data_IF_006467197388
#
_entry.id   IF_006467197388
#
_cell.length_a   1.000
_cell.length_b   1.000
_cell.length_c   1.000
_cell.angle_alpha   90.00
_cell.angle_beta   90.00
_cell.angle_gamma   90.00
#
_symmetry.space_group_name_H-M   'P 1'
#
loop_
_entity.id
_entity.type
_entity.pdbx_description
1 polymer ?
#
# COMPACT_ATOMS: atom_id res chain seq x y z
N UNK A 1 -0.22 32.16 -15.80
CA UNK A 1 -0.22 31.53 -14.76
C UNK A 1 -0.72 29.82 -14.51
N UNK A 2 -0.28 29.23 -13.74
CA UNK A 2 -0.67 27.76 -13.45
C UNK A 2 -2.05 27.78 -13.03
N UNK A 3 -2.89 27.25 -13.68
CA UNK A 3 -4.40 26.97 -13.48
C UNK A 3 -4.48 25.66 -12.56
N UNK A 4 -4.26 25.43 -11.48
CA UNK A 4 -4.01 23.99 -10.71
C UNK A 4 -5.24 23.48 -10.64
N UNK A 5 -6.31 24.09 -10.68
CA UNK A 5 -7.47 23.26 -10.87
C UNK A 5 -8.02 22.91 -11.84
N UNK A 6 -7.68 23.50 -12.91
CA UNK A 6 -7.71 22.76 -14.32
C UNK A 6 -7.00 21.51 -14.24
N UNK A 7 -6.18 21.77 -14.00
CA UNK A 7 -5.01 20.45 -14.75
C UNK A 7 -5.54 19.18 -13.23
N UNK A 8 -6.12 19.77 -12.10
CA UNK A 8 -6.85 18.94 -11.22
C UNK A 8 -8.19 18.12 -11.51
N UNK A 9 -9.03 18.97 -12.37
CA UNK A 9 -10.38 18.50 -12.72
C UNK A 9 -9.92 17.61 -14.09
N UNK A 10 -8.15 17.69 -15.12
CA UNK A 10 -8.27 17.07 -16.30
C UNK A 10 -7.84 15.22 -15.28
N UNK A 11 -7.07 15.64 -14.55
CA UNK A 11 -6.32 14.68 -13.67
C UNK A 11 -7.34 13.58 -13.57
N UNK A 12 -8.39 14.17 -12.06
CA UNK A 12 -9.81 13.32 -11.65
C UNK A 12 -10.93 13.02 -12.98
N UNK A 13 -10.87 13.35 -14.48
CA UNK A 13 -11.43 12.63 -14.93
C UNK A 13 -10.93 11.47 -15.71
N UNK A 14 -9.82 11.40 -15.88
CA UNK A 14 -8.79 10.33 -16.10
C UNK A 14 -8.86 9.43 -14.68
N UNK A 15 -8.65 9.82 -13.58
CA UNK A 15 -9.35 8.99 -12.24
C UNK A 15 -10.57 7.84 -12.37
N UNK A 16 -11.71 9.17 -12.80
CA UNK A 16 -13.04 8.91 -12.94
C UNK A 16 -13.19 7.87 -14.20
N UNK A 17 -12.68 7.94 -15.21
CA UNK A 17 -12.76 6.79 -16.08
C UNK A 17 -11.96 5.55 -15.91
N UNK A 18 -11.28 5.61 -15.03
CA UNK A 18 -10.19 4.29 -14.54
C UNK A 18 -10.91 3.77 -13.59
N UNK A 19 -11.66 4.19 -12.86
CA UNK A 19 -12.26 4.00 -12.05
C UNK A 19 -13.69 3.02 -12.68
N UNK A 20 -14.28 3.85 -13.71
CA UNK A 20 -15.50 3.28 -14.09
C UNK A 20 -15.04 1.80 -14.71
N UNK A 21 -13.82 1.60 -15.50
CA UNK A 21 -13.53 0.75 -16.21
C UNK A 21 -13.02 -0.71 -15.58
N UNK A 22 -12.95 -0.22 -13.78
CA UNK A 22 -12.04 -1.11 -13.00
C UNK A 22 -13.04 -1.35 -11.94
N UNK A 23 -14.21 -0.78 -11.37
CA UNK A 23 -14.26 -1.02 -10.12
C UNK A 23 -15.19 -1.88 -9.72
N UNK A 24 -15.66 -3.14 -10.89
CA UNK A 24 -15.59 -4.52 -10.45
C UNK A 24 -14.98 -5.15 -10.39
N UNK A 25 -13.06 -5.38 -10.49
CA UNK A 25 -12.31 -5.75 -9.42
C UNK A 25 -12.71 -5.99 -7.98
N UNK A 26 -13.34 -4.69 -7.12
CA UNK A 26 -13.81 -5.30 -6.07
C UNK A 26 -14.68 -5.92 -5.71
N UNK A 27 -14.53 -6.49 -4.55
CA UNK A 27 -16.03 -7.08 -4.11
C UNK A 27 -16.87 -5.96 -3.97
N UNK A 28 -18.43 -6.36 -3.50
CA UNK A 28 -19.03 -5.03 -3.13
C UNK A 28 -18.58 -4.49 -1.63
N UNK A 29 -18.76 -4.91 -0.67
CA UNK A 29 -17.74 -4.69 0.33
C UNK A 29 -16.54 -3.77 0.22
N UNK A 30 -16.04 -4.22 -0.54
CA UNK A 30 -14.07 -3.81 -0.96
C UNK A 30 -14.68 -2.50 -1.55
N UNK A 31 -15.72 -2.45 -2.66
CA UNK A 31 -15.89 -1.28 -3.58
C UNK A 31 -16.44 -0.06 -2.36
N UNK A 32 -17.83 -0.44 -1.50
CA UNK A 32 -17.97 -0.03 -0.70
C UNK A 32 -17.30 1.11 0.44
N UNK A 33 -16.43 0.27 1.05
CA UNK A 33 -15.37 0.93 1.93
C UNK A 33 -14.61 2.22 1.39
N UNK A 34 -13.83 1.53 -0.10
CA UNK A 34 -13.11 2.44 -0.76
C UNK A 34 -14.21 4.25 -1.33
N UNK A 35 -15.31 3.64 -1.57
CA UNK A 35 -16.03 4.69 -2.07
C UNK A 35 -16.17 6.12 -0.25
N UNK A 36 -16.76 4.73 0.24
CA UNK A 36 -16.54 5.83 1.88
C UNK A 36 -15.24 6.89 2.13
N UNK A 37 -14.36 6.31 1.77
CA UNK A 37 -13.28 7.02 1.77
C UNK A 37 -12.84 7.64 0.52
N UNK A 38 -13.40 7.58 -0.46
CA UNK A 38 -13.11 8.64 -1.36
C UNK A 38 -14.21 9.97 -0.86
N UNK A 39 -15.56 9.82 -0.81
CA UNK A 39 -16.20 10.36 -0.16
C UNK A 39 -16.00 11.37 1.02
N UNK A 40 -15.19 10.87 2.20
CA UNK A 40 -14.38 11.66 3.06
C UNK A 40 -13.53 12.35 2.71
N UNK A 41 -12.75 12.14 1.35
CA UNK A 41 -11.63 13.10 0.87
C UNK A 41 -12.35 14.18 -0.33
N UNK A 42 -13.46 13.45 -0.58
CA UNK A 42 -14.24 14.75 -1.67
C UNK A 42 -14.91 15.94 -0.81
N UNK A 43 -15.64 15.42 0.12
CA UNK A 43 -16.19 16.86 1.45
C UNK A 43 -14.95 17.12 2.41
N UNK A 44 -13.58 16.80 2.11
CA UNK A 44 -13.05 17.33 2.95
C UNK A 44 -13.22 16.91 4.77
N UNK A 45 -13.22 15.33 5.13
CA UNK A 45 -13.86 14.78 6.38
C UNK A 45 -12.89 14.39 6.66
N UNK A 46 -12.68 14.61 8.36
CA UNK A 46 -11.37 13.64 9.24
C UNK A 46 -11.41 12.58 8.79
N UNK A 47 -10.64 11.60 8.97
CA UNK A 47 -10.93 9.93 8.83
C UNK A 47 -11.96 8.93 9.71
N UNK A 48 -12.24 9.52 11.09
CA UNK A 48 -13.42 9.55 12.29
C UNK A 48 -14.49 9.62 11.93
N UNK A 49 -14.74 10.81 10.64
CA UNK A 49 -15.72 11.33 10.56
C UNK A 49 -16.68 10.14 9.67
N UNK A 50 -18.13 10.12 9.96
CA UNK A 50 -18.46 9.11 9.21
C UNK A 50 -20.12 10.14 8.58
N UNK A 51 -20.63 9.56 7.41
CA UNK A 51 -21.84 10.15 7.12
C UNK A 51 -23.08 9.38 7.38
N UNK A 52 -24.29 10.13 7.26
CA UNK A 52 -25.16 9.15 7.25
C UNK A 52 -25.38 8.62 6.28
N UNK A 53 -25.89 7.01 6.43
CA UNK A 53 -26.09 6.21 5.60
C UNK A 53 -26.83 6.35 4.15
N UNK A 54 -28.00 7.30 4.33
CA UNK A 54 -28.74 7.32 3.44
C UNK A 54 -28.07 8.40 2.51
N UNK A 55 -27.26 9.60 3.04
CA UNK A 55 -26.82 10.38 2.17
C UNK A 55 -25.17 9.72 1.26
N UNK A 56 -24.73 9.02 1.66
CA UNK A 56 -23.56 8.16 1.45
C UNK A 56 -24.08 7.39 0.73
N UNK A 57 -25.50 6.77 0.18
CA UNK A 57 -25.71 5.85 -0.65
C UNK A 57 -26.26 6.35 -1.53
N UNK A 58 -27.43 7.84 -1.30
CA UNK A 58 -27.30 8.63 -2.53
C UNK A 58 -26.29 8.90 -3.31
N UNK A 59 -25.28 10.14 -3.16
CA UNK A 59 -23.75 10.07 -3.39
C UNK A 59 -23.20 8.59 -4.14
N UNK A 60 -23.46 7.23 -3.50
CA UNK A 60 -22.65 6.50 -4.39
C UNK A 60 -23.23 6.11 -5.63
N UNK A 61 -24.41 6.15 -4.91
CA UNK A 61 -25.69 6.25 -7.06
C UNK A 61 -25.29 7.35 -7.83
N UNK A 62 -25.11 8.26 -7.14
CA UNK A 62 -24.63 9.53 -8.71
C UNK A 62 -23.37 9.26 -8.77
N UNK A 63 -21.91 8.50 -8.42
CA UNK A 63 -20.86 8.05 -8.73
C UNK A 63 -21.27 7.31 -9.96
N UNK A 64 -21.88 6.13 -9.58
CA UNK A 64 -22.35 4.86 -10.14
C UNK A 64 -22.90 5.30 -11.51
N UNK A 65 -24.10 6.41 -12.13
CA UNK A 65 -24.23 6.83 -13.19
C UNK A 65 -23.34 7.71 -13.68
N UNK A 66 -22.27 8.62 -13.06
CA UNK A 66 -21.70 9.60 -13.59
C UNK A 66 -20.25 8.38 -14.25
N UNK A 67 -19.86 7.09 -13.64
CA UNK A 67 -19.29 6.42 -14.47
C UNK A 67 -19.66 5.37 -15.12
N UNK A 68 -21.28 5.01 -15.60
CA UNK A 68 -21.73 4.78 -16.57
C UNK A 68 -21.68 5.21 -17.75
N UNK A 69 -21.77 6.87 -17.47
CA UNK A 69 -21.50 7.86 -18.94
C UNK A 69 -20.07 8.30 -19.50
N UNK A 70 -19.19 7.43 -18.63
CA UNK A 70 -17.66 7.34 -18.50
C UNK A 70 -16.92 6.17 -19.20
N UNK A 71 -17.58 5.03 -19.15
CA UNK A 71 -17.59 3.74 -19.86
C UNK A 71 -17.37 3.74 -21.04
N UNK A 72 -16.48 3.14 -21.84
CA UNK A 72 -16.24 2.94 -23.02
C UNK A 72 -15.16 4.32 -23.16
N UNK A 73 -15.07 5.27 -22.64
CA UNK A 73 -14.26 6.96 -22.88
C UNK A 73 -12.74 6.35 -22.74
N UNK A 74 -11.88 6.66 -23.58
CA UNK A 74 -10.09 6.49 -23.21
C UNK A 74 -9.97 7.79 -22.58
N UNK A 75 -8.37 7.84 -22.19
CA UNK A 75 -7.94 9.20 -21.33
C UNK A 75 -7.70 10.00 -22.01
N UNK A 76 -7.66 11.07 -21.36
CA UNK A 76 -7.88 12.28 -22.07
C UNK A 76 -6.44 13.22 -21.68
N UNK A 77 -5.49 14.00 -22.78
CA UNK A 77 -4.59 14.49 -22.18
C UNK A 77 -4.79 15.63 -21.07
N UNK A 78 -3.73 15.73 -21.07
CA UNK A 78 -3.81 16.82 -19.78
C UNK A 78 -2.62 18.06 -20.46
N UNK A 79 -3.91 19.19 -20.41
CA UNK A 79 -3.59 20.32 -20.87
C UNK A 79 -2.46 21.53 -19.60
N UNK A 80 -1.52 21.62 -19.99
CA UNK A 80 -0.53 22.52 -19.17
C UNK A 80 -0.09 23.17 -19.72
N UNK A 81 -0.20 24.64 -19.56
CA UNK A 81 0.50 25.90 -19.85
C UNK A 81 0.28 26.08 -21.44
N UNK A 82 -0.71 25.66 -22.23
CA UNK A 82 -1.15 25.57 -23.55
C UNK A 82 -0.77 24.37 -24.75
N UNK A 83 0.06 23.62 -24.03
CA UNK A 83 0.41 21.92 -24.29
C UNK A 83 0.16 20.89 -23.74
N UNK A 84 -0.31 19.92 -24.54
CA UNK A 84 -1.14 18.56 -24.18
C UNK A 84 -0.11 17.76 -24.18
N UNK A 85 -0.14 16.79 -22.67
CA UNK A 85 0.66 15.79 -22.09
C UNK A 85 0.12 14.62 -22.30
N UNK A 86 0.47 13.85 -23.10
CA UNK A 86 -0.50 12.36 -22.53
C UNK A 86 -0.27 11.74 -21.43
N UNK A 87 -1.57 11.69 -20.70
CA UNK A 87 -1.99 10.95 -19.05
C UNK A 87 -0.94 9.98 -18.49
N UNK A 88 0.34 9.30 -19.57
CA UNK A 88 1.36 8.70 -18.59
C UNK A 88 2.80 9.02 -19.09
N UNK A 89 2.45 10.40 -19.60
CA UNK A 89 3.97 11.26 -19.51
C UNK A 89 4.34 11.85 -18.80
N UNK A 90 4.46 11.13 -17.38
CA UNK A 90 4.25 11.24 -15.84
C UNK A 90 6.06 12.94 -15.79
N UNK A 91 6.77 12.00 -16.30
CA UNK A 91 8.32 12.98 -17.00
C UNK A 91 8.10 14.08 -17.08
N UNK A 92 7.23 14.29 -18.36
CA UNK A 92 7.38 15.39 -19.13
C UNK A 92 6.22 16.36 -18.26
N UNK A 93 5.10 15.59 -18.07
CA UNK A 93 3.93 16.36 -17.09
C UNK A 93 4.82 17.13 -15.50
N UNK A 94 5.78 16.23 -14.75
CA UNK A 94 6.45 16.90 -13.85
C UNK A 94 7.65 17.92 -13.88
N UNK A 95 7.89 17.98 -15.24
CA UNK A 95 8.74 19.07 -15.61
C UNK A 95 8.14 20.26 -15.54
N UNK A 96 6.74 20.33 -15.99
CA UNK A 96 6.25 21.12 -16.18
C UNK A 96 5.55 21.78 -14.40
N UNK A 97 5.47 21.42 -13.99
CA UNK A 97 4.61 21.62 -12.95
C UNK A 97 5.65 21.25 -11.69
N UNK A 98 6.43 20.39 -11.88
CA UNK A 98 6.94 20.19 -9.97
C UNK A 98 8.13 21.87 -9.46
N UNK A 99 7.91 22.78 -10.45
CA UNK A 99 8.61 24.15 -9.98
C UNK A 99 7.40 24.80 -9.44
N UNK A 100 5.77 24.82 -9.19
CA UNK A 100 5.08 25.24 -9.06
C UNK A 100 4.75 24.55 -7.52
N UNK A 101 5.54 23.46 -6.83
CA UNK A 101 5.08 22.78 -6.20
C UNK A 101 4.18 21.53 -5.91
N UNK A 102 3.96 21.13 -7.33
CA UNK A 102 3.20 20.08 -7.22
C UNK A 102 3.81 18.88 -8.13
N UNK A 103 2.74 17.50 -7.54
CA UNK A 103 3.68 16.51 -8.25
C UNK A 103 2.67 16.05 -8.57
N UNK A 104 2.46 15.08 -10.51
CA UNK A 104 1.68 14.45 -10.39
C UNK A 104 2.23 12.64 -10.74
N UNK A 105 1.31 11.91 -10.32
CA UNK A 105 2.03 10.26 -10.78
C UNK A 105 0.60 9.88 -11.88
N UNK A 106 0.92 8.66 -12.51
CA UNK A 106 0.29 7.91 -13.28
C UNK A 106 1.39 6.50 -13.37
N UNK A 107 0.27 5.62 -13.71
CA UNK A 107 0.78 4.21 -13.68
C UNK A 107 -0.24 3.12 -13.57
N UNK A 108 0.45 1.95 -13.83
CA UNK A 108 -0.48 0.69 -13.62
C UNK A 108 -0.15 0.04 -12.09
N UNK A 109 -1.21 -0.24 -11.61
CA UNK A 109 -1.24 -0.61 -9.92
C UNK A 109 -2.24 -2.09 -9.86
N UNK A 110 -2.62 -2.38 -8.65
CA UNK A 110 -2.79 -3.96 -8.63
C UNK A 110 -4.40 -3.86 -9.65
N UNK A 111 -3.75 -5.45 -10.53
CA UNK A 111 -4.44 -6.05 -11.72
C UNK A 111 -4.13 -5.09 -12.88
N UNK A 112 -3.22 -4.43 -13.33
CA UNK A 112 -2.95 -3.54 -14.01
C UNK A 112 -4.05 -2.38 -14.25
N UNK A 113 -4.62 -2.24 -12.89
CA UNK A 113 -5.66 -1.04 -13.00
C UNK A 113 -4.84 0.17 -13.22
N UNK A 114 -4.83 1.10 -14.31
CA UNK A 114 -4.25 2.67 -14.48
C UNK A 114 -4.61 3.33 -13.42
N UNK A 115 -4.14 4.17 -12.73
CA UNK A 115 -4.00 5.08 -11.89
C UNK A 115 -3.55 6.57 -11.87
N UNK A 116 -4.10 7.55 -11.63
CA UNK A 116 -3.60 8.79 -11.46
C UNK A 116 -3.70 9.86 -10.47
N UNK A 117 -3.25 10.68 -9.90
CA UNK A 117 -2.87 11.45 -8.89
C UNK A 117 -2.28 12.71 -8.93
N UNK A 118 -2.98 13.75 -8.28
CA UNK A 118 -1.81 14.83 -8.17
C UNK A 118 -2.07 15.88 -6.76
N UNK A 119 -1.10 15.94 -6.54
CA UNK A 119 -0.84 16.54 -4.75
C UNK A 119 0.35 17.55 -4.71
N UNK A 120 0.15 18.37 -3.62
CA UNK A 120 0.96 19.26 -3.47
C UNK A 120 2.63 18.40 -2.83
N UNK A 121 3.82 19.19 -3.65
CA UNK A 121 4.66 18.71 -3.19
C UNK A 121 4.90 19.19 -2.01
N UNK A 122 5.08 18.38 -0.64
CA UNK A 122 5.65 19.46 0.56
C UNK A 122 6.90 19.38 0.72
N UNK A 123 7.90 18.02 0.01
CA UNK A 123 8.91 18.13 0.82
C UNK A 123 9.66 16.86 -0.11
N UNK A 124 11.13 16.50 -0.72
CA UNK A 124 11.84 16.15 -1.33
C UNK A 124 13.46 15.88 -0.74
N UNK A 125 13.81 14.70 -0.45
CA UNK A 125 14.63 14.43 0.51
C UNK A 125 15.22 13.35 -0.32
N UNK A 126 16.76 12.78 0.03
CA UNK A 126 17.37 11.88 -0.71
C UNK A 126 17.18 10.83 0.54
N UNK A 127 17.19 9.66 0.43
CA UNK A 127 17.92 8.39 1.61
C UNK A 127 18.05 7.45 0.61
N UNK A 128 19.41 6.92 1.58
CA UNK A 128 20.23 5.58 1.00
C UNK A 128 20.59 5.66 -0.81
N UNK A 129 20.43 7.06 -1.40
CA UNK A 129 20.66 7.14 -2.59
C UNK A 129 19.67 7.32 -3.33
N UNK A 130 18.11 7.45 -3.11
CA UNK A 130 16.87 7.17 -3.80
C UNK A 130 16.32 8.72 -3.49
N UNK A 131 15.24 9.23 -4.10
CA UNK A 131 14.73 10.55 -3.92
C UNK A 131 13.25 9.65 -3.51
N UNK A 132 13.08 10.39 -2.48
CA UNK A 132 11.26 10.42 -1.73
C UNK A 132 10.99 12.24 -1.65
N UNK A 133 9.92 11.61 -2.50
CA UNK A 133 8.82 12.70 -2.64
C UNK A 133 8.04 12.32 -1.34
N UNK A 134 7.92 13.26 -0.26
CA UNK A 134 6.48 13.31 0.55
C UNK A 134 5.32 14.46 -0.32
N UNK A 135 4.46 14.03 -0.19
CA UNK A 135 3.18 14.35 -1.12
C UNK A 135 2.38 15.19 -0.08
N UNK A 136 1.91 16.04 0.19
CA UNK A 136 0.75 16.83 1.47
C UNK A 136 -1.02 16.55 0.53
N UNK A 137 -1.04 17.90 0.37
CA UNK A 137 -2.29 17.87 0.26
C UNK A 137 -2.88 17.11 -1.30
N UNK A 138 -4.04 15.96 -1.40
CA UNK A 138 -4.25 15.46 -3.03
C UNK A 138 -5.34 16.86 -3.22
N UNK A 139 -5.12 16.77 -4.24
CA UNK A 139 -5.55 17.70 -5.89
C UNK A 139 -6.28 16.67 -6.53
N UNK A 140 -6.24 15.58 -6.95
CA UNK A 140 -6.93 14.69 -7.69
C UNK A 140 -6.63 12.97 -6.87
N UNK A 141 -7.63 12.47 -6.90
CA UNK A 141 -7.09 11.00 -6.70
C UNK A 141 -8.44 10.20 -7.22
N UNK A 142 -7.98 8.93 -7.58
CA UNK A 142 -8.87 7.42 -7.91
C UNK A 142 -9.39 6.71 -6.58
N UNK A 143 -9.75 5.61 -6.84
CA UNK A 143 -10.49 5.07 -5.48
C UNK A 143 -9.46 4.35 -5.04
N UNK A 144 -8.51 3.96 -5.26
CA UNK A 144 -6.99 3.04 -5.04
C UNK A 144 -6.20 4.06 -4.65
N UNK A 145 -6.19 4.17 -3.05
CA UNK A 145 -5.72 4.85 -2.41
C UNK A 145 -4.20 3.81 -1.79
N UNK A 146 -3.19 4.12 -2.48
CA UNK A 146 -1.77 3.78 -2.08
C UNK A 146 -1.33 5.33 -1.19
N UNK A 147 -0.46 4.42 0.21
CA UNK A 147 -0.12 5.47 0.74
C UNK A 147 1.61 5.81 0.73
N UNK A 148 2.03 4.73 -0.18
CA UNK A 148 3.24 4.76 -0.62
C UNK A 148 3.59 3.68 -1.38
N UNK A 149 4.34 3.97 -2.32
CA UNK A 149 5.07 3.09 -3.39
C UNK A 149 6.60 3.63 -4.33
N UNK A 150 7.00 2.65 -4.26
CA UNK A 150 8.62 3.04 -5.72
C UNK A 150 7.84 3.63 -7.11
N UNK A 151 8.29 4.24 -7.70
CA UNK A 151 8.13 4.32 -9.09
C UNK A 151 9.05 5.15 -9.62
N UNK A 152 9.74 4.41 -10.86
CA UNK A 152 11.14 4.27 -11.46
C UNK A 152 12.34 5.29 -10.74
N UNK A 153 12.51 4.73 -9.95
CA UNK A 153 13.41 5.17 -9.11
C UNK A 153 13.51 5.90 -7.79
N UNK A 154 12.11 6.30 -7.41
CA UNK A 154 11.75 7.23 -6.27
C UNK A 154 10.88 6.75 -5.66
N UNK A 155 10.97 7.27 -4.49
CA UNK A 155 9.70 6.57 -3.23
C UNK A 155 8.73 7.93 -3.44
N UNK A 156 7.95 7.63 -3.28
CA UNK A 156 6.50 8.43 -2.87
C UNK A 156 5.77 7.92 -1.96
N UNK A 157 5.32 9.16 -0.89
CA UNK A 157 4.64 9.01 0.55
C UNK A 157 3.81 10.13 0.29
N UNK A 158 2.26 9.68 -0.17
CA UNK A 158 1.29 10.01 0.02
C UNK A 158 0.29 10.68 1.30
N UNK A 159 0.90 11.66 1.85
CA UNK A 159 0.73 12.06 3.45
C UNK A 159 -0.89 11.82 3.40
N UNK A 160 -1.77 12.22 3.31
CA UNK A 160 -3.51 12.34 3.42
C UNK A 160 -3.75 10.77 3.12
N UNK A 161 -3.38 10.51 2.28
CA UNK A 161 -3.63 8.79 1.78
C UNK A 161 -2.91 7.93 3.04
N UNK A 162 -1.98 7.72 3.67
CA UNK A 162 -0.95 7.57 4.93
C UNK A 162 -1.95 7.57 5.64
N UNK A 163 -2.34 8.85 6.40
CA UNK A 163 -3.45 9.10 7.12
C UNK A 163 -4.43 8.43 7.51
N UNK A 164 -5.28 8.23 6.44
CA UNK A 164 -6.69 7.37 6.38
C UNK A 164 -6.34 6.09 6.15
N UNK A 165 -5.29 5.37 5.73
CA UNK A 165 -4.45 4.00 5.74
C UNK A 165 -4.72 3.79 7.25
N UNK A 166 -3.89 4.58 7.69
CA UNK A 166 -3.31 4.08 8.84
C UNK A 166 -5.01 4.44 10.05
N UNK A 167 -5.61 5.18 10.26
CA UNK A 167 -6.90 5.18 10.59
C UNK A 167 -7.78 3.91 10.47
N UNK A 168 -7.54 3.78 8.76
CA UNK A 168 -8.83 2.26 8.60
C UNK A 168 -8.24 1.14 9.23
N UNK A 169 -6.63 0.85 9.27
CA UNK A 169 -6.07 -0.28 9.88
C UNK A 169 -6.23 -0.35 11.56
N UNK A 170 -6.12 1.08 11.76
CA UNK A 170 -6.94 0.80 13.38
C UNK A 170 -8.28 0.41 13.64
N UNK A 171 -9.04 0.89 12.85
CA UNK A 171 -10.41 0.84 12.82
C UNK A 171 -11.29 -0.35 12.71
N UNK A 172 -10.90 -1.05 11.62
CA UNK A 172 -10.74 -2.16 11.42
C UNK A 172 -10.02 -3.35 11.84
N UNK A 173 -9.54 -2.99 12.93
CA UNK A 173 -8.36 -3.90 14.13
C UNK A 173 -8.86 -5.29 14.41
N UNK A 174 -8.68 -6.27 14.07
CA UNK A 174 -9.39 -7.66 14.37
C UNK A 174 -8.83 -7.79 15.78
N UNK A 175 -9.71 -8.81 16.19
CA UNK A 175 -9.13 -9.15 18.38
C UNK A 175 -7.78 -9.32 18.69
N UNK A 176 -7.32 -10.02 17.75
CA UNK A 176 -5.61 -10.80 17.71
C UNK A 176 -4.60 -9.37 17.71
N UNK A 177 -4.85 -8.27 16.78
CA UNK A 177 -3.92 -6.88 17.32
C UNK A 177 -4.48 -5.86 17.85
N UNK A 178 -5.65 -6.08 18.82
CA UNK A 178 -5.67 -5.26 19.90
C UNK A 178 -4.99 -5.00 21.08
N UNK A 179 -4.10 -5.96 21.18
CA UNK A 179 -3.09 -5.85 22.44
C UNK A 179 -1.90 -4.92 21.58
N UNK A 180 -1.18 -5.36 20.67
CA UNK A 180 -0.13 -4.66 19.75
C UNK A 180 -0.72 -3.16 19.66
N UNK A 181 -1.95 -3.11 19.22
CA UNK A 181 -2.55 -1.87 18.73
C UNK A 181 -2.33 -0.98 19.73
N UNK A 182 -2.98 -1.16 21.38
CA UNK A 182 -2.98 -0.97 22.62
C UNK A 182 -1.75 -0.55 23.26
N UNK A 183 -0.68 -1.54 22.80
CA UNK A 183 0.91 -0.79 23.08
C UNK A 183 1.22 0.59 22.05
N UNK A 184 0.89 0.13 20.67
CA UNK A 184 1.65 1.48 20.20
C UNK A 184 0.69 2.83 20.54
N UNK A 185 -0.32 2.65 20.79
CA UNK A 185 -1.10 4.17 21.18
C UNK A 185 -0.78 4.57 22.44
N UNK A 186 -0.22 4.21 23.16
CA UNK A 186 0.14 4.10 24.55
C UNK A 186 2.02 4.55 24.69
N UNK A 187 3.01 4.27 23.58
CA UNK A 187 4.19 4.52 23.06
C UNK A 187 3.79 6.53 22.33
N UNK A 188 2.70 6.17 21.74
CA UNK A 188 2.50 7.81 21.38
C UNK A 188 1.72 8.59 22.00
N UNK A 189 1.72 8.40 23.53
CA UNK A 189 0.48 8.91 24.45
C UNK A 189 -0.62 8.87 24.52
N UNK A 190 -1.27 8.27 23.90
CA UNK A 190 -2.76 7.95 23.83
C UNK A 190 -3.26 6.54 24.51
N UNK A 191 -3.88 7.19 26.06
CA UNK A 191 -4.34 6.27 26.85
C UNK A 191 -5.48 5.55 25.79
N UNK A 192 -5.47 3.82 26.81
CA UNK A 192 -7.19 3.33 26.36
C UNK A 192 -8.29 4.00 26.72
N UNK A 193 -9.23 3.96 25.51
CA UNK A 193 -10.67 4.19 25.71
C UNK A 193 -11.09 5.68 25.22
N UNK A 194 -9.85 6.78 24.75
CA UNK A 194 -10.41 8.07 24.50
C UNK A 194 -10.01 8.44 22.74
N UNK A 195 -11.51 7.75 22.46
CA UNK A 195 -11.44 8.44 20.64
C UNK A 195 -11.10 9.70 20.81
N UNK A 196 -11.02 10.92 21.52
CA UNK A 196 -10.80 11.95 21.43
C UNK A 196 -9.47 12.58 21.42
N UNK A 197 -8.49 11.43 22.23
CA UNK A 197 -7.33 11.37 22.42
C UNK A 197 -6.61 10.95 21.00
N UNK A 198 -7.36 10.09 20.60
CA UNK A 198 -6.79 9.20 19.36
C UNK A 198 -7.01 10.55 18.19
N UNK A 199 -8.07 10.86 18.21
CA UNK A 199 -8.44 12.05 16.91
C UNK A 199 -7.00 13.26 16.87
N UNK A 200 -7.05 13.73 18.26
CA UNK A 200 -6.06 14.98 18.53
C UNK A 200 -4.93 14.43 18.41
N UNK A 201 -4.09 12.92 18.16
CA UNK A 201 -3.06 12.82 17.77
C UNK A 201 -2.91 11.99 16.64
N UNK A 202 -4.00 11.64 15.60
CA UNK A 202 -3.76 11.36 14.78
C UNK A 202 -2.79 11.68 13.77
N UNK A 203 -2.58 12.59 13.18
CA UNK A 203 -1.90 13.47 12.12
C UNK A 203 -0.51 13.27 12.51
N UNK A 204 -0.05 13.15 13.98
CA UNK A 204 1.54 13.21 14.55
C UNK A 204 1.51 11.70 14.78
N UNK A 205 0.62 11.05 15.02
CA UNK A 205 0.96 9.29 15.49
C UNK A 205 1.56 9.11 13.32
N UNK A 206 0.28 9.58 12.61
CA UNK A 206 1.03 9.40 11.44
C UNK A 206 2.22 9.89 10.41
N UNK A 207 2.28 10.96 11.21
CA UNK A 207 3.64 11.63 10.27
C UNK A 207 4.76 11.05 11.49
N UNK A 208 4.74 10.21 12.40
CA UNK A 208 5.67 9.53 12.57
C UNK A 208 5.60 8.08 11.99
N UNK A 209 4.96 7.70 11.62
CA UNK A 209 4.85 6.38 10.78
C UNK A 209 5.31 6.20 9.35
N UNK A 210 5.13 7.72 8.58
CA UNK A 210 6.05 7.78 7.59
C UNK A 210 6.89 7.34 7.25
N UNK A 211 8.01 6.88 7.90
CA UNK A 211 9.50 6.92 7.78
C UNK A 211 9.16 5.27 7.35
N UNK A 212 8.36 4.45 8.23
CA UNK A 212 7.90 3.28 8.29
C UNK A 212 7.64 2.56 6.36
N UNK A 213 7.06 3.70 6.01
CA UNK A 213 6.64 3.14 4.64
C UNK A 213 7.80 3.33 3.67
N UNK A 214 8.61 4.31 3.88
CA UNK A 214 9.92 4.64 3.03
C UNK A 214 10.74 3.47 3.39
N UNK A 215 11.08 3.28 4.30
CA UNK A 215 11.51 2.11 4.50
C UNK A 215 11.10 0.76 4.15
N UNK A 216 10.03 0.21 3.81
CA UNK A 216 8.85 -0.63 3.10
C UNK A 216 9.68 -0.68 1.73
N UNK A 217 9.55 0.69 1.04
CA UNK A 217 9.21 0.81 -0.24
C UNK A 217 11.29 0.94 -0.79
N UNK A 218 12.02 0.88 0.14
CA UNK A 218 13.64 0.97 0.09
C UNK A 218 13.89 -0.78 0.03
N UNK A 219 13.55 -1.16 1.22
CA UNK A 219 12.94 -2.62 1.09
C UNK A 219 13.17 -3.23 0.04
N UNK A 220 11.46 -2.95 -0.80
CA UNK A 220 11.18 -3.54 -1.75
C UNK A 220 12.05 -3.27 -3.19
N UNK A 221 12.67 -1.77 -3.47
CA UNK A 221 13.34 -1.98 -4.34
C UNK A 221 14.73 -2.56 -4.34
N UNK A 222 15.80 -2.57 -3.17
CA UNK A 222 16.98 -2.94 -2.86
C UNK A 222 17.01 -4.79 -2.42
N UNK A 223 15.63 -5.21 -3.08
CA UNK A 223 15.37 -6.83 -2.80
C UNK A 223 16.40 -7.29 -3.76
N UNK A 224 17.04 -8.13 -4.06
CA UNK A 224 17.82 -9.06 -5.21
C UNK A 224 17.15 -10.42 -4.81
N UNK A 225 16.52 -11.02 -3.73
CA UNK A 225 16.32 -12.60 -3.56
C UNK A 225 15.23 -13.06 -4.82
N UNK A 226 14.13 -12.28 -4.68
CA UNK A 226 13.01 -12.33 -5.86
C UNK A 226 13.09 -11.74 -6.81
N UNK A 227 13.58 -12.46 -7.58
CA UNK A 227 13.72 -11.79 -8.81
C UNK A 227 12.62 -11.02 -9.67
N UNK A 228 12.66 -9.72 -9.96
CA UNK A 228 11.50 -9.17 -10.32
C UNK A 228 10.73 -9.37 -11.64
N UNK A 229 11.75 -9.94 -12.53
CA UNK A 229 10.96 -10.45 -13.71
C UNK A 229 10.31 -11.45 -13.33
N UNK A 230 10.54 -12.98 -12.62
CA UNK A 230 9.64 -13.68 -12.58
C UNK A 230 8.60 -13.38 -11.44
N UNK A 231 8.83 -12.92 -10.43
CA UNK A 231 7.89 -12.22 -9.37
C UNK A 231 6.51 -11.52 -10.28
N UNK A 232 6.87 -10.57 -11.59
CA UNK A 232 5.71 -10.12 -12.26
C UNK A 232 5.09 -11.22 -13.52
N UNK A 233 5.75 -11.98 -13.84
CA UNK A 233 5.29 -13.59 -14.67
C UNK A 233 4.20 -13.65 -13.55
N UNK A 234 4.60 -14.12 -12.49
CA UNK A 234 3.61 -14.94 -11.28
C UNK A 234 2.33 -14.21 -10.76
N UNK A 235 2.47 -13.03 -10.28
CA UNK A 235 1.83 -12.29 -10.36
C UNK A 235 0.68 -11.82 -11.17
N UNK A 236 1.61 -11.73 -12.36
CA UNK A 236 0.22 -11.58 -13.79
C UNK A 236 -0.30 -12.80 -14.42
N UNK A 237 0.45 -13.97 -14.54
CA UNK A 237 0.04 -15.36 -15.12
C UNK A 237 -1.17 -16.21 -13.46
N UNK A 238 -1.13 -15.71 -12.28
CA UNK A 238 -2.54 -16.43 -11.55
C UNK A 238 -2.82 -15.21 -10.59
N UNK A 239 -3.08 -14.12 -11.38
CA UNK A 239 -4.25 -12.90 -11.58
C UNK A 239 -4.86 -13.24 -10.47
N UNK A 240 -5.61 -12.69 -9.44
CA UNK A 240 -6.89 -13.26 -8.64
C UNK A 240 -7.19 -14.50 -7.95
N UNK A 241 -5.66 -15.54 -7.82
CA UNK A 241 -5.53 -16.68 -6.82
C UNK A 241 -4.84 -16.58 -5.73
N UNK A 242 -4.75 -17.51 -4.93
CA UNK A 242 -4.25 -17.44 -3.98
C UNK A 242 -2.38 -17.66 -4.07
N UNK A 243 -2.22 -17.77 -5.34
CA UNK A 243 -0.36 -17.70 -5.72
C UNK A 243 -0.34 -16.27 -5.97
N UNK A 244 -1.15 -15.85 -6.35
CA UNK A 244 -0.69 -14.00 -6.42
C UNK A 244 -0.81 -13.68 -4.98
N UNK A 245 -1.38 -14.13 -3.97
CA UNK A 245 -1.36 -13.05 -2.78
C UNK A 245 -0.39 -13.76 -1.91
N UNK A 246 0.29 -15.33 -2.29
CA UNK A 246 1.55 -15.83 -1.70
C UNK A 246 2.59 -14.76 -1.96
N UNK A 247 2.68 -14.81 -3.60
CA UNK A 247 4.23 -14.41 -4.22
C UNK A 247 4.10 -12.65 -3.77
N UNK A 248 2.78 -11.71 -3.43
CA UNK A 248 3.01 -10.74 -2.93
C UNK A 248 3.52 -10.72 -1.13
N UNK A 249 2.81 -11.59 -0.92
CA UNK A 249 3.06 -11.86 0.62
C UNK A 249 4.80 -12.12 0.83
N UNK A 250 5.33 -12.76 0.55
CA UNK A 250 6.32 -12.97 -0.12
C UNK A 250 7.48 -11.50 -0.50
N UNK A 251 6.88 -11.14 -0.89
CA UNK A 251 7.79 -9.98 -1.74
C UNK A 251 7.71 -8.97 -0.52
N UNK A 252 6.08 -8.47 0.11
CA UNK A 252 6.78 -7.83 0.99
C UNK A 252 7.32 -8.10 2.80
N UNK A 253 6.97 -9.33 2.64
CA UNK A 253 8.33 -9.88 3.63
C UNK A 253 9.78 -9.67 3.77
N UNK A 254 10.03 -9.64 2.18
CA UNK A 254 11.44 -10.04 2.09
C UNK A 254 11.82 -8.18 2.14
N UNK A 255 10.45 -7.21 1.78
CA UNK A 255 10.75 -5.95 1.60
C UNK A 255 10.62 -5.59 3.21
N UNK A 256 10.30 -5.85 4.35
CA UNK A 256 10.17 -5.17 5.48
C UNK A 256 11.27 -6.30 6.47
N UNK A 257 11.79 -6.99 6.29
CA UNK A 257 13.23 -7.81 7.00
C UNK A 257 14.18 -8.00 6.52
N UNK A 258 14.45 -7.55 5.08
CA UNK A 258 16.05 -7.40 4.31
C UNK A 258 16.41 -6.15 5.19
N UNK A 259 18.06 -5.92 5.16
CA UNK A 259 19.32 -5.35 5.75
C UNK A 259 18.39 -4.05 5.62
N UNK A 260 17.59 -3.30 4.54
CA UNK A 260 17.47 -2.02 4.02
C UNK A 260 15.78 -1.81 4.82
N UNK A 261 15.21 -2.59 5.27
CA UNK A 261 13.74 -2.93 5.17
C UNK A 261 13.12 -2.44 6.42
N UNK A 262 11.65 -2.33 6.09
CA UNK A 262 11.18 -1.27 7.54
C UNK A 262 11.59 -2.13 8.78
N UNK A 263 11.28 -3.34 9.46
CA UNK A 263 11.84 -3.65 10.38
C UNK A 263 13.23 -3.93 11.09
N UNK A 264 14.42 -3.69 10.36
CA UNK A 264 15.67 -3.46 10.07
C UNK A 264 15.61 -2.56 11.10
N UNK A 265 14.72 -1.11 10.28
CA UNK A 265 15.09 0.18 10.45
C UNK A 265 13.95 0.29 11.84
N UNK A 266 13.18 -0.31 12.26
CA UNK A 266 12.89 0.07 13.49
C UNK A 266 13.28 -0.41 14.35
N UNK A 267 13.72 -1.68 14.50
CA UNK A 267 14.72 -2.48 15.43
C UNK A 267 16.48 -1.48 15.64
N UNK A 268 16.41 -1.03 14.79
CA UNK A 268 17.55 -0.25 14.69
C UNK A 268 17.74 0.72 15.17
N UNK A 269 16.69 1.93 15.46
CA UNK A 269 16.23 2.97 15.61
C UNK A 269 15.20 2.76 16.86
N UNK A 270 14.98 1.35 17.64
CA UNK A 270 14.37 1.30 18.45
C UNK A 270 12.99 1.64 18.58
N UNK A 271 12.20 1.64 17.62
CA UNK A 271 10.94 2.10 17.67
C UNK A 271 10.10 1.61 18.23
N UNK A 272 9.42 1.58 19.19
CA UNK A 272 8.15 0.84 19.94
C UNK A 272 7.17 0.82 19.49
N UNK A 273 6.62 1.90 19.05
CA UNK A 273 4.96 2.37 18.46
C UNK A 273 5.26 1.97 17.11
N UNK A 274 6.24 1.72 16.48
CA UNK A 274 5.84 1.17 15.17
C UNK A 274 5.85 0.18 14.95
N UNK A 275 7.44 -0.80 15.63
CA UNK A 275 7.07 -2.17 16.14
C UNK A 275 5.78 -2.88 16.24
N UNK A 276 5.00 -2.37 17.20
CA UNK A 276 3.69 -2.06 17.82
C UNK A 276 2.69 -2.36 16.66
N UNK A 277 2.43 -1.40 16.22
CA UNK A 277 1.73 -0.79 15.08
C UNK A 277 2.18 -2.18 13.76
N UNK A 278 3.54 -2.15 13.53
CA UNK A 278 3.21 -3.35 12.42
C UNK A 278 2.94 -4.80 12.91
N UNK A 279 2.83 -5.10 13.94
CA UNK A 279 2.50 -6.45 14.86
C UNK A 279 1.04 -6.38 14.66
N UNK A 280 0.41 -5.43 15.05
CA UNK A 280 -1.03 -4.90 15.60
C UNK A 280 -1.81 -5.29 14.03
N UNK A 281 -1.33 -5.18 12.93
CA UNK A 281 -1.52 -5.07 11.26
C UNK A 281 -1.22 -6.16 10.74
N UNK A 282 -0.12 -7.04 11.26
CA UNK A 282 -0.10 -8.30 10.79
C UNK A 282 -1.12 -8.93 10.88
N UNK A 283 -1.52 -9.89 9.70
CA UNK A 283 -2.59 -10.68 9.21
C UNK A 283 -2.45 -11.00 8.32
N UNK A 284 -3.75 -12.42 7.81
CA UNK A 284 -4.00 -12.56 6.99
C UNK A 284 -2.52 -13.75 6.41
N UNK A 285 -1.96 -13.79 5.15
CA UNK A 285 -0.94 -14.70 4.56
C UNK A 285 -0.03 -14.42 5.66
N UNK A 286 0.72 -13.06 5.43
CA UNK A 286 1.89 -12.47 6.24
C UNK A 286 2.05 -13.04 7.38
N UNK A 287 0.91 -12.87 8.29
CA UNK A 287 1.01 -13.74 9.73
C UNK A 287 1.35 -15.47 9.79
N UNK A 288 0.71 -16.02 8.89
CA UNK A 288 1.17 -17.34 9.10
C UNK A 288 2.61 -17.61 8.35
N UNK A 289 3.07 -16.75 7.49
CA UNK A 289 4.49 -16.95 7.21
C UNK A 289 4.98 -15.88 7.83
N UNK A 290 4.82 -15.43 9.13
CA UNK A 290 5.57 -14.61 9.89
C UNK A 290 4.96 -15.07 11.23
N UNK A 291 5.39 -15.98 11.81
CA UNK A 291 4.62 -16.01 13.17
C UNK A 291 5.53 -15.90 14.30
N UNK A 292 6.51 -16.16 13.95
CA UNK A 292 8.26 -15.60 15.13
C UNK A 292 7.85 -14.08 15.48
N UNK A 293 7.92 -13.06 14.80
CA UNK A 293 7.81 -11.94 15.47
C UNK A 293 6.47 -11.64 16.09
N UNK A 294 5.26 -12.28 16.66
CA UNK A 294 3.96 -12.10 17.49
C UNK A 294 4.38 -12.76 18.40
N UNK A 295 5.29 -14.18 18.58
CA UNK A 295 6.06 -14.69 19.58
C UNK A 295 6.83 -13.87 20.63
N UNK A 296 8.03 -13.16 19.38
CA UNK A 296 8.80 -11.97 20.11
C UNK A 296 8.53 -11.33 20.04
N UNK A 297 7.54 -10.29 20.00
CA UNK A 297 6.61 -8.92 20.31
C UNK A 297 5.73 -9.27 21.47
N UNK A 298 5.26 -10.42 21.90
CA UNK A 298 5.18 -10.88 23.32
C UNK A 298 6.37 -10.60 24.21
N UNK A 299 7.09 -11.52 24.23
CA UNK A 299 8.19 -10.98 25.35
C UNK A 299 8.94 -9.81 25.39
N UNK A 300 9.06 -8.93 24.19
CA UNK A 300 9.66 -7.59 23.74
C UNK A 300 8.66 -6.45 24.94
N UNK A 301 7.45 -6.95 24.70
CA UNK A 301 6.13 -6.41 25.24
C UNK A 301 6.49 -6.37 27.18
N UNK A 302 7.06 -7.29 26.99
CA UNK A 302 7.77 -7.28 28.92
C UNK A 302 9.32 -7.08 29.38
N UNK A 303 9.77 -6.95 28.27
CA UNK A 303 11.37 -7.57 28.84
C UNK A 303 11.95 -6.08 27.91
N UNK A 304 11.43 -5.31 26.74
CA UNK A 304 11.87 -4.39 25.97
C UNK A 304 13.22 -4.75 25.24
N UNK A 305 13.79 -6.48 25.02
CA UNK A 305 15.13 -6.93 24.56
C UNK A 305 14.89 -6.48 23.16
N UNK A 306 15.73 -5.90 22.23
CA UNK A 306 15.41 -5.79 21.27
C UNK A 306 16.22 -6.81 20.54
N UNK A 307 16.70 -7.35 21.07
CA UNK A 307 17.20 -9.16 20.59
C UNK A 307 16.84 -10.00 19.88
N UNK A 308 15.17 -10.12 20.14
CA UNK A 308 14.41 -10.88 20.62
C UNK A 308 13.43 -10.15 19.13
N UNK A 309 13.52 -9.32 18.95
CA UNK A 309 13.07 -8.76 17.48
C UNK A 309 13.59 -9.30 16.53
N UNK A 310 14.77 -8.75 16.39
CA UNK A 310 16.54 -8.91 15.63
C UNK A 310 16.38 -10.26 15.05
N UNK A 311 16.31 -11.37 16.36
CA UNK A 311 16.54 -12.38 15.38
C UNK A 311 14.94 -12.84 14.84
N UNK A 312 13.88 -12.54 15.45
CA UNK A 312 12.78 -12.58 14.76
C UNK A 312 12.63 -12.35 13.57
N UNK A 313 13.07 -10.63 13.22
CA UNK A 313 13.20 -10.64 11.87
C UNK A 313 14.22 -11.28 10.90
N UNK A 314 15.67 -11.85 11.18
CA UNK A 314 16.18 -12.79 10.54
C UNK A 314 15.68 -13.51 10.25
N UNK A 315 14.78 -14.66 11.23
CA UNK A 315 14.05 -16.08 10.65
C UNK A 315 12.96 -15.36 9.79
N UNK A 316 12.33 -14.46 9.66
CA UNK A 316 11.50 -13.66 8.81
C UNK A 316 11.86 -13.63 7.80
N UNK A 317 13.34 -12.77 6.96
CA UNK A 317 14.14 -12.96 6.51
C UNK A 317 14.37 -14.05 5.58
N UNK A 318 14.60 -14.91 6.28
CA UNK A 318 15.55 -16.72 5.85
C UNK A 318 14.32 -17.70 5.29
N UNK A 319 13.16 -17.46 5.61
CA UNK A 319 11.93 -17.91 5.56
C UNK A 319 11.41 -17.31 4.58
N UNK A 320 11.49 -16.20 4.23
CA UNK A 320 10.95 -15.53 2.93
C UNK A 320 11.50 -15.58 1.78
N UNK A 321 13.00 -15.27 2.20
CA UNK A 321 14.16 -16.36 0.99
C UNK A 321 13.80 -17.90 0.42
N UNK A 322 13.55 -18.37 1.16
CA UNK A 322 13.16 -19.76 1.09
C UNK A 322 12.26 -20.14 0.65
N UNK A 323 11.00 -18.77 0.49
CA UNK A 323 9.99 -19.41 -0.17
C UNK A 323 9.91 -18.74 -1.29
N UNK A 324 10.51 -17.61 -1.90
CA UNK A 324 10.73 -16.89 -3.17
C UNK A 324 11.86 -17.59 -3.75
N UNK A 325 12.24 -18.42 -3.15
CA UNK A 325 13.00 -19.36 -4.18
C UNK A 325 12.63 -20.18 -4.83
N UNK A 326 11.76 -21.21 -3.66
CA UNK A 326 11.05 -22.47 -4.35
C UNK A 326 9.79 -22.13 -5.35
N UNK A 327 9.00 -20.74 -5.22
CA UNK A 327 7.84 -20.21 -5.91
C UNK A 327 9.45 -20.25 -7.01
N UNK A 328 10.24 -19.25 -7.06
CA UNK A 328 11.15 -19.18 -8.80
C UNK A 328 11.50 -20.40 -9.10
N UNK A 329 12.06 -21.03 -8.32
CA UNK A 329 12.40 -22.69 -8.89
C UNK A 329 11.15 -23.13 -9.60
N UNK A 330 9.81 -23.49 -8.95
CA UNK A 330 8.51 -24.10 -9.62
C UNK A 330 8.34 -23.53 -10.58
N UNK A 331 8.11 -22.30 -10.89
CA UNK A 331 7.95 -21.26 -12.12
C UNK A 331 9.14 -21.15 -13.00
N UNK A 332 10.50 -21.43 -12.74
CA UNK A 332 11.36 -21.61 -13.67
C UNK A 332 11.34 -23.25 -14.65
N UNK A 333 10.90 -24.16 -13.71
CA UNK A 333 10.78 -25.77 -14.21
C UNK A 333 9.62 -26.01 -15.18
N UNK A 334 8.27 -24.99 -14.85
CA UNK A 334 7.48 -25.16 -15.36
C UNK A 334 7.43 -24.50 -16.57
N UNK A 335 8.05 -22.95 -16.89
CA UNK A 335 8.26 -22.04 -18.12
C UNK A 335 9.21 -23.34 -18.99
N UNK A 336 10.19 -23.96 -18.32
CA UNK A 336 10.86 -25.33 -19.41
C UNK A 336 10.18 -26.23 -20.21
N UNK A 337 9.04 -26.24 -19.19
CA UNK A 337 8.29 -27.60 -19.38
C UNK A 337 7.07 -27.39 -20.42
N UNK A 338 7.27 -25.86 -20.28
CA UNK A 338 5.79 -25.29 -21.05
C UNK A 338 4.09 -25.87 -20.63
N UNK A 339 4.62 -26.22 -19.26
CA UNK A 339 3.13 -26.55 -18.61
C UNK A 339 2.70 -25.67 -17.12
N UNK A 340 1.97 -24.44 -17.14
CA UNK A 340 1.77 -23.62 -15.93
C UNK A 340 0.85 -24.47 -15.57
N UNK A 341 -0.15 -25.06 -15.54
CA UNK A 341 -1.32 -25.97 -14.55
C UNK A 341 -0.05 -26.90 -13.64
N UNK A 342 0.85 -27.43 -14.22
CA UNK A 342 2.20 -28.10 -12.95
C UNK A 342 2.61 -26.88 -12.30
N UNK A 343 2.73 -25.67 -12.82
CA UNK A 343 3.19 -25.03 -11.83
C UNK A 343 2.33 -24.70 -10.47
N UNK A 344 0.96 -23.57 -11.26
CA UNK A 344 -0.10 -24.08 -10.50
C UNK A 344 -0.01 -25.16 -8.65
N UNK A 345 0.05 -26.43 -9.70
CA UNK A 345 -0.10 -27.86 -8.86
C UNK A 345 0.65 -27.54 -7.84
N UNK A 346 2.15 -27.65 -8.04
CA UNK A 346 2.81 -27.79 -7.20
C UNK A 346 3.17 -26.37 -6.44
N UNK A 347 3.35 -25.51 -6.49
CA UNK A 347 3.07 -24.16 -5.51
C UNK A 347 1.77 -24.32 -4.68
N UNK A 348 0.38 -24.95 -5.27
CA UNK A 348 -0.32 -25.08 -4.07
C UNK A 348 0.05 -26.33 -3.30
N UNK A 349 0.41 -27.72 -3.79
CA UNK A 349 0.83 -28.88 -2.97
C UNK A 349 1.76 -28.67 -2.05
N UNK A 350 3.18 -27.67 -2.45
CA UNK A 350 4.12 -27.07 -1.16
C UNK A 350 4.34 -26.60 -0.76
N UNK A 351 3.61 -25.40 -0.97
CA UNK A 351 3.63 -23.66 -0.22
C UNK A 351 2.45 -23.60 0.46
N UNK A 352 0.78 -23.75 -0.75
CA UNK A 352 -0.29 -22.95 0.13
C UNK A 352 -0.93 -24.23 0.99
N UNK A 353 -1.01 -25.40 0.71
CA UNK A 353 -1.18 -27.04 1.28
C UNK A 353 -1.25 -26.75 2.79
N UNK A 354 0.29 -26.52 3.05
CA UNK A 354 0.87 -26.86 4.16
C UNK A 354 0.79 -25.68 5.09
N UNK A 355 0.42 -24.38 4.72
CA UNK A 355 -0.53 -23.16 5.49
C UNK A 355 -1.96 -23.31 5.50
N UNK A 356 -2.85 -24.25 4.84
CA UNK A 356 -4.00 -24.81 5.40
C UNK A 356 -5.32 -23.60 4.19
N UNK A 357 -4.38 -23.29 3.23
CA UNK A 357 -4.71 -21.88 2.28
C UNK A 357 -5.80 -22.58 1.68
N UNK A 358 -5.37 -23.93 0.73
CA UNK A 358 -5.88 -24.62 0.39
C UNK A 358 -5.43 -26.40 0.17
N UNK A 359 -6.67 -27.28 -0.20
CA UNK A 359 -7.21 -28.61 0.06
C UNK A 359 -6.66 -29.49 -1.33
N UNK A 360 -5.31 -29.74 -0.95
CA UNK A 360 -4.65 -30.36 -2.41
C UNK A 360 -4.53 -31.81 -1.96
#
# INVERSE_FOLDING_TARGET
MLEVNNIASQVLLNCSISDARHAGLYSVCGLALRLRDLYKWEKGLYPWQEEESSVMLEWIGEKEEKWESLSGKDFSDIEILGRNYDPFDVEGINKAIEVYGIFYGAGYVHSLKPSFFLAFLDQKTDIEGYPVYYLGRELARDLLTVPAFSQDGCILIRKESAELYLWNQMFFIKKSGKQALGFALKSYGVSDGSPDMLHQNLAKISAAELEGYVYHELGEIKDRVFNRRIWRALVTKFAHTPIELLARSVKDLLADTNDYGKLKHIARERREGSLAFHVAFLDGLRKELFPELIVAFQEFSGTRDWQVIENAVQTGFDTARNLAQVLSGIYLEGEKRDDMKWVEYEIEKELLAPLGIVKV
#
